data_IF_523469485077
#
_entry.id   IF_523469485077
#
_cell.length_a   1.000
_cell.length_b   1.000
_cell.length_c   1.000
_cell.angle_alpha   90.00
_cell.angle_beta   90.00
_cell.angle_gamma   90.00
#
_symmetry.space_group_name_H-M   'P 1'
#
loop_
_entity.id
_entity.type
_entity.pdbx_description
1 polymer ?
#
# COMPACT_ATOMS: atom_id res chain seq x y z
N UNK A 1 -6.59 -8.46 14.05
CA UNK A 1 -6.81 -8.41 12.87
C UNK A 1 -6.09 -7.58 12.05
N UNK A 2 -5.04 -7.53 11.49
CA UNK A 2 -4.78 -6.53 10.52
C UNK A 2 -4.70 -6.80 8.85
N UNK A 3 -5.44 -5.47 8.19
CA UNK A 3 -5.71 -6.07 6.60
C UNK A 3 -4.86 -4.98 6.06
N UNK A 4 -4.00 -5.72 5.07
CA UNK A 4 -3.16 -4.56 4.44
C UNK A 4 -3.32 -4.89 2.63
N UNK A 5 -3.68 -3.48 2.27
CA UNK A 5 -4.14 -3.43 0.82
C UNK A 5 -3.18 -2.99 0.04
N UNK A 6 -2.50 -3.66 -0.85
CA UNK A 6 -1.66 -3.11 -2.18
C UNK A 6 -2.56 -3.12 -3.28
N UNK A 7 -2.07 -1.94 -4.20
CA UNK A 7 -3.44 -1.99 -5.10
C UNK A 7 -2.48 -1.34 -6.55
N UNK A 8 -2.73 -1.42 -7.63
CA UNK A 8 -2.21 -0.30 -8.96
C UNK A 8 -3.59 0.70 -8.33
N UNK A 9 -3.17 1.86 -9.43
CA UNK A 9 -3.45 2.72 -9.61
C UNK A 9 -4.85 2.86 -10.02
N UNK A 10 -5.94 3.31 -9.99
CA UNK A 10 -7.65 3.19 -10.46
C UNK A 10 -7.91 2.19 -9.87
N UNK A 11 -7.56 1.09 -8.59
CA UNK A 11 -8.35 0.65 -7.97
C UNK A 11 -9.13 0.57 -7.01
N UNK A 12 -9.60 1.46 -6.59
CA UNK A 12 -10.77 2.22 -5.68
C UNK A 12 -10.37 1.46 -3.99
N UNK A 13 -8.95 1.08 -3.92
CA UNK A 13 -8.40 0.39 -2.61
C UNK A 13 -9.08 1.01 -1.12
N UNK A 14 -8.91 2.34 -1.59
CA UNK A 14 -9.79 3.59 -0.64
C UNK A 14 -11.35 3.52 0.00
N UNK A 15 -12.30 3.33 -1.05
CA UNK A 15 -13.48 2.76 -1.10
C UNK A 15 -13.53 1.54 -0.21
N UNK A 16 -12.83 0.13 -0.72
CA UNK A 16 -12.78 -1.36 -0.46
C UNK A 16 -12.15 -1.08 0.90
N UNK A 17 -11.16 -0.21 1.34
CA UNK A 17 -10.72 -0.48 2.77
C UNK A 17 -11.33 0.50 3.71
N UNK A 18 -12.10 1.15 3.19
CA UNK A 18 -13.56 1.91 4.14
C UNK A 18 -14.78 1.15 4.34
N UNK A 19 -15.50 0.49 3.22
CA UNK A 19 -16.02 -0.58 3.33
C UNK A 19 -15.67 -1.61 4.74
N UNK A 20 -14.73 -2.10 4.39
CA UNK A 20 -13.83 -3.19 5.22
C UNK A 20 -14.08 -2.66 6.68
N UNK A 21 -13.40 -1.56 7.14
CA UNK A 21 -13.59 -0.93 8.10
C UNK A 21 -15.09 -0.61 8.63
N UNK A 22 -15.43 0.09 8.33
CA UNK A 22 -17.11 0.13 8.88
C UNK A 22 -17.53 -1.19 9.20
N UNK A 23 -17.39 -2.43 8.28
CA UNK A 23 -18.17 -3.85 8.68
C UNK A 23 -17.09 -3.92 9.95
N UNK A 24 -16.00 -4.16 9.84
CA UNK A 24 -15.82 -5.12 11.56
C UNK A 24 -15.11 -4.09 12.50
N UNK A 25 -15.76 -2.58 11.75
CA UNK A 25 -15.56 -1.49 13.07
C UNK A 25 -14.16 -0.96 13.79
N UNK A 26 -12.88 -1.39 12.82
CA UNK A 26 -11.59 -0.89 12.61
C UNK A 26 -10.98 0.10 12.26
N UNK A 27 -10.17 0.61 12.82
CA UNK A 27 -9.50 1.79 12.26
C UNK A 27 -8.82 1.88 10.87
N UNK A 28 -9.05 2.47 9.99
CA UNK A 28 -8.63 3.11 8.66
C UNK A 28 -7.36 3.98 8.22
N UNK A 29 -6.31 3.22 7.91
CA UNK A 29 -4.91 4.32 7.93
C UNK A 29 -4.54 4.12 6.28
N UNK A 30 -4.94 5.78 5.85
CA UNK A 30 -4.07 5.96 4.62
C UNK A 30 -2.63 6.39 4.44
N UNK A 31 -2.23 7.18 3.67
CA UNK A 31 -0.39 7.69 3.89
C UNK A 31 -0.82 8.66 4.50
N UNK A 32 -2.11 9.91 4.55
CA UNK A 32 -2.65 10.92 5.37
C UNK A 32 -2.45 10.83 6.87
N UNK A 33 -3.15 9.56 6.79
CA UNK A 33 -3.58 9.16 8.88
C UNK A 33 -2.21 9.12 9.65
N UNK A 34 -1.71 7.81 8.23
CA UNK A 34 -0.17 7.17 9.21
C UNK A 34 0.49 8.76 9.70
N UNK A 35 1.27 9.94 8.12
CA UNK A 35 1.96 10.77 8.34
C UNK A 35 1.17 11.60 9.95
N UNK A 36 -0.07 11.95 9.72
CA UNK A 36 -0.57 12.55 10.92
C UNK A 36 -0.13 11.79 12.53
N UNK A 37 -0.38 10.38 12.75
CA UNK A 37 -0.03 9.64 13.78
C UNK A 37 2.03 9.95 14.07
N UNK A 38 2.35 10.06 13.05
CA UNK A 38 3.85 9.92 12.96
C UNK A 38 4.50 11.25 13.64
N UNK A 39 3.43 12.34 12.95
CA UNK A 39 4.01 13.84 13.57
C UNK A 39 3.25 14.02 14.93
N UNK A 40 2.17 13.03 15.62
CA UNK A 40 2.09 13.34 16.73
C UNK A 40 2.80 12.56 17.66
N UNK A 41 3.61 11.62 17.09
CA UNK A 41 4.66 10.70 17.96
C UNK A 41 6.26 11.42 18.03
N UNK A 42 6.17 12.59 17.15
CA UNK A 42 7.35 13.35 16.71
C UNK A 42 8.55 12.90 16.37
N UNK A 43 8.57 11.38 15.49
CA UNK A 43 9.00 10.64 14.49
C UNK A 43 8.84 10.83 12.42
N UNK A 44 7.66 11.94 12.53
CA UNK A 44 7.71 12.27 11.37
C UNK A 44 8.76 12.38 10.64
N UNK A 45 9.64 13.56 10.71
CA UNK A 45 11.11 13.55 10.22
C UNK A 45 12.04 12.94 9.61
N UNK A 46 11.81 11.59 10.18
CA UNK A 46 13.00 10.75 10.34
C UNK A 46 11.75 9.31 9.11
N UNK A 47 10.77 9.27 8.82
CA UNK A 47 9.92 8.85 8.17
C UNK A 47 9.48 9.70 7.05
N UNK A 48 9.90 10.76 6.27
CA UNK A 48 9.21 11.69 5.34
C UNK A 48 9.43 10.71 4.14
N UNK A 49 10.82 10.62 3.93
CA UNK A 49 11.51 9.57 2.59
C UNK A 49 10.51 8.49 2.52
N UNK A 50 10.02 7.69 3.70
CA UNK A 50 9.37 6.66 3.77
C UNK A 50 7.99 6.91 3.09
N UNK A 51 7.03 7.91 3.88
CA UNK A 51 5.67 8.17 3.52
C UNK A 51 5.62 8.85 1.83
N UNK A 52 6.66 9.54 1.45
CA UNK A 52 6.51 10.00 -0.18
C UNK A 52 7.08 8.89 -0.96
N UNK A 53 5.92 8.20 -1.86
CA UNK A 53 6.42 7.30 -3.05
C UNK A 53 7.09 8.34 -4.25
N UNK A 54 7.77 8.90 -4.26
CA UNK A 54 8.83 9.65 -4.92
C UNK A 54 9.91 8.52 -5.39
N UNK A 55 10.10 8.76 -6.72
CA UNK A 55 11.11 7.60 -7.60
C UNK A 55 12.71 7.69 -6.65
N UNK A 56 13.14 6.45 -5.57
CA UNK A 56 14.14 6.56 -5.04
C UNK A 56 15.37 6.76 -6.19
N UNK A 57 15.49 7.85 -6.21
CA UNK A 57 17.29 8.33 -7.06
C UNK A 57 17.95 7.15 -7.25
N UNK A 58 18.27 6.56 -8.46
CA UNK A 58 19.13 5.25 -8.70
C UNK A 58 20.01 5.44 -8.20
N UNK A 59 20.64 7.09 -8.29
CA UNK A 59 21.91 7.45 -8.09
C UNK A 59 22.22 7.28 -6.25
N UNK A 60 21.01 7.76 -5.27
CA UNK A 60 21.22 7.23 -4.08
C UNK A 60 21.50 5.27 -4.25
N UNK A 61 19.97 4.69 -4.60
CA UNK A 61 20.01 3.44 -4.60
C UNK A 61 22.10 2.95 -4.89
N UNK A 62 22.19 3.03 -5.60
CA UNK A 62 23.29 3.10 -6.11
C UNK A 62 25.00 3.21 -5.45
N UNK A 63 24.97 4.61 -4.38
CA UNK A 63 25.81 5.25 -3.56
C UNK A 63 25.57 4.18 -1.89
N UNK A 64 24.28 4.06 -1.99
CA UNK A 64 23.86 3.11 -0.40
C UNK A 64 24.08 1.82 -0.22
N UNK A 65 24.68 1.27 -1.70
CA UNK A 65 25.24 -0.24 -1.84
C UNK A 65 26.31 -1.04 -0.81
N UNK A 66 26.57 0.15 0.37
CA UNK A 66 27.34 -0.19 1.42
C UNK A 66 26.93 -0.62 2.30
N UNK A 67 25.96 -1.77 2.26
CA UNK A 67 25.90 -2.61 3.38
C UNK A 67 25.44 -2.21 4.07
N UNK A 68 26.15 -1.99 5.17
CA UNK A 68 25.29 -2.20 6.91
C UNK A 68 24.34 -0.31 7.08
N UNK A 69 24.96 0.59 6.22
CA UNK A 69 23.87 1.88 6.40
C UNK A 69 22.48 1.88 5.74
N UNK A 70 22.98 1.27 4.60
CA UNK A 70 21.31 0.76 3.42
C UNK A 70 20.17 0.36 4.59
N UNK A 71 20.68 -1.30 5.24
CA UNK A 71 19.61 -1.60 5.72
C UNK A 71 19.16 -1.30 7.28
N UNK A 72 19.98 -0.11 7.66
CA UNK A 72 19.78 1.03 8.54
C UNK A 72 18.18 1.78 8.29
N UNK A 73 18.68 2.72 7.00
CA UNK A 73 17.80 3.11 6.30
C UNK A 73 16.47 3.08 5.57
N UNK A 74 16.42 1.66 5.27
CA UNK A 74 14.99 1.11 4.82
C UNK A 74 14.58 0.37 5.96
N UNK A 75 15.28 -0.58 6.99
CA UNK A 75 14.66 -1.22 8.22
C UNK A 75 14.00 -0.22 9.24
N UNK A 76 14.70 0.71 9.56
CA UNK A 76 14.04 1.96 10.61
C UNK A 76 12.48 2.70 9.77
N UNK A 77 12.41 2.70 8.94
CA UNK A 77 10.76 2.98 8.73
C UNK A 77 10.08 2.09 9.08
N UNK A 78 10.56 1.05 8.57
CA UNK A 78 9.08 -0.32 8.73
C UNK A 78 9.09 -0.68 10.18
N UNK A 79 10.56 -0.79 10.79
CA UNK A 79 10.02 -1.21 12.12
C UNK A 79 9.47 0.21 12.99
N UNK A 80 9.36 1.45 12.22
CA UNK A 80 8.64 2.68 13.08
C UNK A 80 7.38 2.60 12.70
N UNK A 81 6.90 1.76 11.67
CA UNK A 81 5.85 1.88 11.23
C UNK A 81 5.06 0.94 12.21
N UNK A 82 5.43 -0.46 12.30
CA UNK A 82 5.40 -1.66 13.15
C UNK A 82 5.11 -1.13 14.70
N UNK A 83 5.76 -0.12 15.13
CA UNK A 83 5.76 0.20 16.47
C UNK A 83 4.61 1.12 16.44
N UNK A 84 4.26 1.63 15.61
CA UNK A 84 3.11 3.32 15.80
C UNK A 84 1.89 1.80 15.45
N UNK A 85 2.06 1.02 14.43
CA UNK A 85 0.32 0.14 14.92
C UNK A 85 0.03 -0.08 15.90
N UNK A 86 1.43 -1.31 16.42
CA UNK A 86 1.80 -2.50 17.27
C UNK A 86 0.46 -3.56 16.94
N UNK A 87 -0.03 -3.56 18.10
CA UNK A 87 -0.85 -5.38 18.04
C UNK A 87 -2.18 -4.91 17.94
N UNK A 88 -2.73 -3.17 17.09
CA UNK A 88 -3.88 -2.41 16.92
C UNK A 88 -4.40 -3.46 16.20
N UNK A 89 -6.23 -3.68 16.00
CA UNK A 89 -6.88 -4.27 14.74
C UNK A 89 -7.02 -3.09 13.54
N UNK A 90 -6.60 -3.18 12.29
CA UNK A 90 -7.02 -2.20 11.66
C UNK A 90 -7.05 -2.20 10.16
N UNK A 91 -7.12 -1.07 9.02
CA UNK A 91 -6.82 -1.93 8.15
C UNK A 91 -6.06 -0.78 7.44
N UNK A 92 -4.55 -1.04 6.57
CA UNK A 92 -3.36 0.05 5.84
C UNK A 92 -3.65 -0.39 4.42
N UNK A 93 -2.97 0.75 3.87
CA UNK A 93 -3.47 1.08 2.54
C UNK A 93 -2.12 1.28 1.98
N UNK A 94 -1.45 0.57 1.46
CA UNK A 94 -0.22 0.55 0.78
C UNK A 94 0.98 0.30 1.93
N UNK A 95 2.09 1.12 1.76
CA UNK A 95 3.32 1.12 2.30
C UNK A 95 3.56 0.01 3.00
N UNK A 96 4.18 -0.93 2.11
CA UNK A 96 4.96 -2.43 2.25
C UNK A 96 3.70 -2.83 3.32
N UNK A 97 2.67 -2.74 3.97
CA UNK A 97 2.22 -3.34 4.84
C UNK A 97 2.10 -5.05 4.87
N UNK A 98 2.24 -6.03 3.60
CA UNK A 98 2.14 -6.84 3.63
C UNK A 98 3.66 -7.44 3.89
N UNK A 99 4.71 -6.75 3.81
CA UNK A 99 6.17 -6.77 4.30
C UNK A 99 6.33 -6.82 5.58
N UNK A 100 5.89 -5.80 6.25
CA UNK A 100 6.03 -5.19 7.70
C UNK A 100 5.40 -6.06 8.53
N UNK A 101 4.17 -6.13 8.40
CA UNK A 101 3.32 -7.53 9.43
C UNK A 101 3.14 -8.92 8.76
N UNK A 102 4.38 -9.41 8.05
CA UNK A 102 4.24 -10.84 7.80
C UNK A 102 4.01 -11.76 8.70
N UNK A 103 5.02 -11.02 9.79
CA UNK A 103 5.40 -11.92 11.23
C UNK A 103 3.85 -12.37 12.10
N UNK A 104 2.89 -11.44 11.94
CA UNK A 104 2.11 -11.53 12.33
C UNK A 104 0.91 -12.83 11.43
N UNK A 105 0.25 -13.72 12.45
CA UNK A 105 -0.60 -14.61 12.82
C UNK A 105 -1.84 -14.37 11.82
N UNK A 106 -2.25 -13.26 12.67
CA UNK A 106 -3.37 -12.08 12.09
C UNK A 106 -3.70 -11.31 11.18
N UNK A 107 -2.57 -11.29 9.95
CA UNK A 107 -2.35 -10.94 8.91
C UNK A 107 -3.25 -11.50 7.85
N UNK A 108 -4.12 -10.24 6.98
CA UNK A 108 -4.16 -10.78 5.44
C UNK A 108 -3.69 -9.61 5.05
N UNK A 109 -3.13 -10.35 3.60
CA UNK A 109 -2.82 -9.33 2.85
C UNK A 109 -3.73 -9.61 1.33
N UNK A 110 -3.94 -8.32 1.13
CA UNK A 110 -4.62 -8.38 -0.31
C UNK A 110 -4.21 -7.29 -1.01
N UNK A 111 -3.75 -7.56 -2.42
CA UNK A 111 -3.78 -7.45 -4.23
C UNK A 111 -4.42 -6.76 -4.65
N UNK A 112 -5.16 -5.98 -4.70
CA UNK A 112 -5.81 -5.29 -5.68
C UNK A 112 -5.09 -4.61 -7.01
N UNK A 113 -6.03 -5.25 -8.43
CA UNK A 113 -5.51 -4.92 -9.43
C UNK A 113 -6.95 -4.89 -10.75
N UNK A 114 -6.38 -4.59 -11.67
CA UNK A 114 -7.61 -4.42 -12.64
C UNK A 114 -6.84 -4.10 -14.61
N UNK A 115 -7.66 -4.17 -15.61
CA UNK A 115 -7.62 -3.99 -16.38
C UNK A 115 -7.21 -2.49 -16.91
N UNK A 116 -5.74 -1.93 -17.28
CA UNK A 116 -4.81 -0.38 -17.88
C UNK A 116 -5.91 0.65 -18.11
N UNK A 117 -6.94 0.64 -19.26
CA UNK A 117 -7.62 1.10 -19.73
C UNK A 117 -9.21 1.23 -18.75
N UNK A 118 -9.08 0.41 -18.25
CA UNK A 118 -10.47 0.57 -16.93
C UNK A 118 -9.90 1.39 -15.90
N UNK A 119 -8.64 1.52 -15.79
CA UNK A 119 -8.23 2.32 -14.33
C UNK A 119 -7.69 3.52 -14.86
N UNK A 120 -7.03 3.50 -15.58
CA UNK A 120 -6.73 4.99 -16.72
C UNK A 120 -8.76 6.25 -16.57
N UNK A 121 -9.76 4.71 -17.30
CA UNK A 121 -10.90 5.89 -17.06
C UNK A 121 -11.78 6.23 -15.89
N UNK A 122 -11.10 5.32 -14.76
CA UNK A 122 -11.19 5.51 -13.29
C UNK A 122 -10.61 6.68 -12.92
N UNK A 123 -9.48 7.11 -12.85
CA UNK A 123 -8.54 8.45 -12.52
C UNK A 123 -9.32 9.72 -13.75
N UNK A 124 -9.54 9.18 -14.86
CA UNK A 124 -9.98 10.56 -15.68
C UNK A 124 -11.54 11.07 -14.83
N UNK A 125 -12.55 10.19 -14.15
CA UNK A 125 -13.17 10.82 -13.62
C UNK A 125 -13.13 10.89 -12.40
N UNK A 126 -12.39 10.57 -11.85
CA UNK A 126 -11.58 11.12 -9.85
C UNK A 126 -11.31 11.97 -9.97
N UNK A 127 -10.03 12.27 -11.23
CA UNK A 127 -9.39 13.65 -10.81
C UNK A 127 -9.93 14.89 -11.85
N UNK A 128 -10.49 14.42 -13.19
CA UNK A 128 -11.17 14.90 -14.24
C UNK A 128 -10.03 15.38 -15.41
N UNK A 129 -9.48 14.45 -15.00
CA UNK A 129 -8.13 14.27 -16.27
C UNK A 129 -8.41 14.09 -17.70
N UNK A 130 -7.76 14.31 -18.57
CA UNK A 130 -7.70 14.09 -19.61
C UNK A 130 -7.49 12.57 -19.61
N UNK A 131 -7.76 11.68 -21.60
CA UNK A 131 -6.95 10.47 -21.38
C UNK A 131 -5.68 10.21 -21.38
N UNK A 132 -5.11 11.33 -21.65
CA UNK A 132 -3.55 11.39 -21.95
C UNK A 132 -2.95 11.70 -20.45
N UNK A 133 -3.28 12.43 -19.64
CA UNK A 133 -3.32 13.01 -18.29
C UNK A 133 -3.31 12.12 -17.43
N UNK A 134 -4.33 11.14 -17.74
CA UNK A 134 -4.74 10.15 -16.59
C UNK A 134 -3.49 8.71 -16.64
N UNK A 135 -3.45 9.05 -18.44
CA UNK A 135 -2.51 7.61 -18.42
C UNK A 135 -1.19 8.04 -17.91
N UNK A 136 -0.93 8.92 -18.22
CA UNK A 136 0.42 9.37 -17.10
C UNK A 136 0.61 9.20 -15.94
N UNK A 137 -0.51 9.72 -15.26
CA UNK A 137 -0.45 9.73 -13.87
C UNK A 137 -0.72 8.10 -13.21
N UNK A 138 -1.37 7.15 -14.14
CA UNK A 138 -1.29 6.03 -13.97
C UNK A 138 0.25 5.26 -13.55
N UNK A 139 0.95 5.76 -15.07
CA UNK A 139 1.52 5.04 -15.42
C UNK A 139 3.41 5.64 -14.29
N UNK A 140 3.78 6.77 -14.04
CA UNK A 140 3.80 7.40 -13.46
C UNK A 140 4.06 6.95 -11.97
N UNK A 141 2.63 6.59 -11.38
CA UNK A 141 2.29 6.22 -10.31
C UNK A 141 3.16 4.98 -9.67
N UNK A 142 2.72 4.08 -10.63
CA UNK A 142 2.56 2.63 -10.91
C UNK A 142 4.89 2.38 -10.75
N UNK A 143 5.27 3.11 -11.33
CA UNK A 143 7.03 2.97 -11.76
C UNK A 143 7.36 3.64 -10.25
N UNK A 144 6.21 4.52 -9.58
CA UNK A 144 6.87 5.16 -8.09
C UNK A 144 6.76 3.72 -7.13
N UNK A 145 5.66 3.07 -7.52
CA UNK A 145 5.39 1.89 -6.25
C UNK A 145 6.15 0.56 -6.98
N UNK A 146 6.46 0.26 -7.95
CA UNK A 146 7.49 -0.68 -7.93
C UNK A 146 8.85 -0.12 -7.50
N UNK A 147 9.40 1.02 -7.64
CA UNK A 147 10.96 1.52 -6.97
C UNK A 147 10.76 1.40 -5.33
N UNK A 148 9.50 1.99 -5.12
CA UNK A 148 9.53 1.81 -3.59
C UNK A 148 9.20 0.51 -2.95
N UNK A 149 8.45 0.19 -3.42
CA UNK A 149 8.65 -1.43 -2.60
C UNK A 149 9.47 -2.38 -3.42
N UNK A 150 10.50 -2.21 -4.20
CA UNK A 150 11.64 -2.52 -4.39
C UNK A 150 12.70 -2.36 -3.65
N UNK A 151 12.96 -1.02 -3.22
CA UNK A 151 13.80 -0.25 -2.13
C UNK A 151 13.17 -0.76 -0.95
N UNK A 152 12.28 -0.77 -0.21
CA UNK A 152 11.79 -1.08 1.05
C UNK A 152 11.99 -2.58 1.52
N UNK A 153 12.11 -3.60 0.57
CA UNK A 153 11.40 -4.73 0.28
C UNK A 153 12.16 -5.87 -0.03
N UNK A 154 12.70 -5.21 -0.98
CA UNK A 154 13.59 -6.00 -1.74
C UNK A 154 13.19 -7.02 -2.97
N UNK A 155 11.91 -7.09 -2.71
CA UNK A 155 10.72 -7.94 -3.16
C UNK A 155 9.60 -7.17 -4.92
N UNK A 156 9.65 -7.88 -5.49
CA UNK A 156 8.32 -7.65 -6.93
C UNK A 156 7.46 -7.22 -6.37
N UNK A 157 6.71 -5.90 -6.47
CA UNK A 157 5.58 -5.43 -6.25
C UNK A 157 4.52 -5.92 -6.91
N UNK A 158 3.54 -6.60 -6.40
CA UNK A 158 2.25 -7.29 -7.37
C UNK A 158 2.73 -8.44 -7.41
N UNK A 159 3.95 -9.27 -7.17
CA UNK A 159 3.66 -11.06 -7.03
C UNK A 159 2.65 -11.63 -5.98
N UNK A 160 2.38 -12.63 -6.75
CA UNK A 160 0.92 -12.88 -6.53
C UNK A 160 1.24 -13.30 -5.03
N UNK A 161 2.93 -14.57 -4.76
CA UNK A 161 3.22 -15.10 -3.58
C UNK A 161 3.33 -14.81 -2.60
N UNK A 162 3.51 -13.10 -2.57
CA UNK A 162 3.99 -12.10 -1.15
C UNK A 162 2.64 -11.63 -0.66
N UNK A 163 0.66 -12.38 -1.43
CA UNK A 163 -0.27 -11.89 -0.83
C UNK A 163 -1.42 -13.32 -0.55
N UNK A 164 -2.26 -13.02 0.20
CA UNK A 164 -3.12 -14.15 0.81
C UNK A 164 -4.08 -14.14 -0.22
N UNK A 165 -4.71 -13.10 -0.83
CA UNK A 165 -5.69 -13.05 -1.87
C UNK A 165 -5.53 -11.83 -3.27
N UNK A 166 -5.32 -12.14 -4.24
CA UNK A 166 -5.26 -11.21 -5.59
C UNK A 166 -6.36 -10.61 -6.11
N UNK A 167 -7.33 -9.71 -6.20
CA UNK A 167 -8.33 -9.47 -6.52
C UNK A 167 -8.28 -8.75 -8.15
N UNK A 168 -9.23 -8.88 -8.91
CA UNK A 168 -9.69 -7.56 -10.04
C UNK A 168 -10.71 -6.64 -9.65
N UNK A 169 -10.46 -5.63 -9.16
CA UNK A 169 -11.65 -4.88 -8.39
C UNK A 169 -12.43 -3.98 -9.48
N UNK A 170 -11.56 -3.74 -10.76
CA UNK A 170 -11.98 -3.40 -11.94
C UNK A 170 -13.10 -4.07 -12.37
N UNK A 171 -13.36 -5.64 -12.59
CA UNK A 171 -14.08 -6.14 -12.78
C UNK A 171 -15.00 -6.63 -11.93
N UNK A 172 -15.02 -6.66 -10.50
CA UNK A 172 -15.39 -6.84 -9.90
C UNK A 172 -16.27 -5.61 -8.86
N UNK A 173 -16.03 -4.74 -9.23
CA UNK A 173 -16.24 -3.12 -7.89
C UNK A 173 -16.03 -3.74 -6.87
N UNK A 174 -16.67 -2.19 -6.10
CA UNK A 174 -15.91 -1.76 -5.11
C UNK A 174 -16.36 -3.17 -3.73
N UNK A 175 -17.94 -2.95 -4.01
CA UNK A 175 -18.98 -3.57 -2.58
C UNK A 175 -18.54 -5.41 -2.94
N UNK A 176 -18.37 -5.90 -4.24
CA UNK A 176 -17.85 -7.35 -4.13
C UNK A 176 -16.97 -7.08 -4.17
N UNK A 177 -15.64 -6.42 -4.47
CA UNK A 177 -14.17 -6.55 -3.81
C UNK A 177 -14.30 -6.66 -2.31
N UNK A 178 -15.06 -6.19 -1.39
CA UNK A 178 -14.87 -5.95 -0.04
C UNK A 178 -15.37 -7.32 0.09
N UNK A 179 -16.89 -7.78 -0.40
CA UNK A 179 -17.45 -8.46 0.42
C UNK A 179 -16.51 -10.01 -0.14
N UNK A 180 -15.78 -10.16 -1.36
CA UNK A 180 -14.53 -10.90 -1.38
C UNK A 180 -14.02 -11.29 -0.29
N UNK A 181 -13.49 -10.23 -0.04
CA UNK A 181 -12.73 -10.43 1.33
C UNK A 181 -12.42 -10.72 2.51
N UNK A 182 -13.93 -10.19 2.78
CA UNK A 182 -14.94 -10.81 4.26
C UNK A 182 -15.11 -12.18 4.03
N UNK A 183 -15.55 -12.71 3.34
CA UNK A 183 -15.49 -14.15 2.84
C UNK A 183 -14.22 -14.88 2.90
N UNK A 184 -13.22 -14.19 2.64
CA UNK A 184 -12.08 -15.10 3.04
C UNK A 184 -11.66 -14.74 4.09
N UNK A 185 -11.57 -13.73 5.38
CA UNK A 185 -11.67 -13.65 6.30
C UNK A 185 -12.21 -14.28 7.44
N UNK A 186 -13.34 -14.65 6.82
CA UNK A 186 -14.40 -15.53 7.67
C UNK A 186 -14.08 -16.83 7.91
N UNK A 187 -13.09 -17.70 6.55
CA UNK A 187 -12.67 -19.04 6.39
C UNK A 187 -11.72 -19.25 7.40
N UNK A 188 -10.44 -18.14 7.35
CA UNK A 188 -9.24 -18.50 8.25
C UNK A 188 -9.22 -17.97 9.64
#
# INVERSE_FOLDING_TARGET
MIITIARQCGCGAVRVGKLLAEKYGIPFYTRKNLMEMAEQRGVLDEMEAFFDERPVDELLFSMSSLGETQRALTEKPLHTLAEMIGDEDCIIIGRCGNYIFRVRKDLISVFLSGNLEARIKEIQEEKGFSYDEAEEFVEHTEDCRVAYHKYYTGLTWGNADDYDICLDTVRLGVEETASLIEQYVSLI
#
